data_IF_681015810401
#
_entry.id   IF_681015810401
#
_cell.length_a   1.000
_cell.length_b   1.000
_cell.length_c   1.000
_cell.angle_alpha   90.00
_cell.angle_beta   90.00
_cell.angle_gamma   90.00
#
_symmetry.space_group_name_H-M   'P 1'
#
loop_
_entity.id
_entity.type
_entity.pdbx_description
1 polymer ?
#
# COMPACT_ATOMS: atom_id res chain seq x y z
N UNK A 1 -2.41 -14.77 42.25
CA UNK A 1 -1.61 -15.64 40.83
C UNK A 1 -3.08 -15.29 40.56
N UNK A 2 -2.56 -14.51 39.02
CA UNK A 2 -3.01 -14.15 37.40
C UNK A 2 -3.01 -12.79 37.23
N UNK A 3 -1.71 -12.40 36.59
CA UNK A 3 -1.51 -10.80 36.19
C UNK A 3 -3.09 -10.68 35.08
N UNK A 4 -3.35 -9.80 35.19
CA UNK A 4 -4.54 -9.42 33.87
C UNK A 4 -3.65 -8.08 33.27
N UNK A 5 -2.41 -8.34 32.37
CA UNK A 5 -1.93 -8.00 31.83
C UNK A 5 -2.57 -7.99 29.98
N UNK A 6 -3.61 -7.13 30.05
CA UNK A 6 -4.47 -6.86 28.76
C UNK A 6 -3.75 -6.30 27.92
N UNK A 7 -2.68 -7.02 27.06
CA UNK A 7 -1.87 -6.52 26.33
C UNK A 7 -2.97 -5.53 25.03
N UNK A 8 -2.36 -4.39 25.13
CA UNK A 8 -2.22 -3.55 23.86
C UNK A 8 -2.77 -4.77 22.73
N UNK A 9 -4.29 -4.45 21.76
CA UNK A 9 -4.31 -4.78 20.58
C UNK A 9 -4.87 -3.46 20.01
N UNK A 10 -4.18 -2.65 19.79
CA UNK A 10 -3.76 -1.61 18.76
C UNK A 10 -4.28 -1.84 17.62
N UNK A 11 -5.24 -2.68 17.45
CA UNK A 11 -5.50 -2.86 15.60
C UNK A 11 -5.31 -1.84 14.86
N UNK A 12 -4.04 -1.32 14.37
CA UNK A 12 -3.67 -0.25 13.27
C UNK A 12 -4.54 -0.92 12.14
N UNK A 13 -5.52 -1.55 11.84
CA UNK A 13 -6.49 -1.86 10.49
C UNK A 13 -7.38 -0.63 10.50
N UNK A 14 -6.68 0.92 10.15
CA UNK A 14 -6.85 1.73 9.18
C UNK A 14 -5.45 1.99 8.77
N UNK A 15 -5.57 1.93 7.28
CA UNK A 15 -4.39 1.66 6.53
C UNK A 15 -4.23 3.64 6.62
N UNK A 16 -3.80 3.90 7.07
CA UNK A 16 -3.67 5.63 7.11
C UNK A 16 -3.36 6.26 5.65
N UNK A 17 -3.83 7.65 5.24
CA UNK A 17 -3.88 8.25 4.13
C UNK A 17 -2.15 8.45 4.07
N UNK A 18 -1.52 8.72 4.95
CA UNK A 18 0.23 8.65 5.07
C UNK A 18 0.96 7.48 4.13
N UNK A 19 0.33 6.11 3.96
CA UNK A 19 1.23 4.91 3.46
C UNK A 19 0.61 4.95 2.13
N UNK A 20 -0.65 5.18 1.53
CA UNK A 20 -0.72 5.69 0.15
C UNK A 20 0.16 6.85 -0.33
N UNK A 21 0.08 7.99 -0.07
CA UNK A 21 0.61 9.02 -0.36
C UNK A 21 2.34 8.90 -0.49
N UNK A 22 2.80 7.65 0.62
CA UNK A 22 4.35 7.72 0.68
C UNK A 22 4.73 6.39 -0.93
N UNK A 23 4.08 5.72 -0.96
CA UNK A 23 3.81 4.70 -2.07
C UNK A 23 3.33 5.19 -3.56
N UNK A 24 2.91 6.22 -3.25
CA UNK A 24 2.58 7.42 -4.86
C UNK A 24 3.77 7.63 -4.87
N UNK A 25 4.61 8.89 -3.86
CA UNK A 25 5.90 9.43 -4.13
C UNK A 25 6.85 8.72 -4.40
N UNK A 26 7.03 7.29 -4.05
CA UNK A 26 8.28 6.55 -4.55
C UNK A 26 7.45 5.60 -5.37
N UNK A 27 6.72 5.42 -5.99
CA UNK A 27 6.01 5.01 -7.37
C UNK A 27 5.80 5.68 -8.27
N UNK A 28 5.71 7.24 -8.16
CA UNK A 28 6.16 8.25 -9.35
C UNK A 28 7.44 8.48 -9.58
N UNK A 29 8.83 7.96 -8.67
CA UNK A 29 9.62 8.13 -9.09
C UNK A 29 10.31 6.69 -10.53
N UNK A 30 9.23 5.34 -10.35
CA UNK A 30 9.23 4.48 -11.14
C UNK A 30 8.56 4.52 -12.53
N UNK A 31 8.14 5.95 -12.48
CA UNK A 31 6.79 6.25 -13.75
C UNK A 31 5.34 5.53 -13.56
N UNK A 32 5.25 5.13 -11.65
CA UNK A 32 4.10 4.31 -11.42
C UNK A 32 3.11 4.90 -10.70
N UNK A 33 2.17 4.59 -10.75
CA UNK A 33 1.02 5.77 -9.88
C UNK A 33 -0.07 4.31 -8.87
N UNK A 34 0.09 4.78 -7.14
CA UNK A 34 -0.71 4.03 -6.96
C UNK A 34 -1.81 4.31 -6.66
N UNK A 35 -2.68 3.48 -6.50
CA UNK A 35 -4.20 4.23 -5.76
C UNK A 35 -4.68 3.27 -5.21
N UNK A 36 -6.11 3.60 -4.36
CA UNK A 36 -6.60 2.68 -3.80
C UNK A 36 -7.37 1.67 -4.04
N UNK A 37 -7.84 0.53 -4.04
CA UNK A 37 -8.56 -0.65 -4.34
C UNK A 37 -9.82 -0.49 -4.40
N UNK A 38 -10.62 -1.05 -5.06
CA UNK A 38 -12.45 -0.97 -4.51
C UNK A 38 -12.77 -1.77 -3.48
N UNK A 39 -11.54 -2.99 -3.33
CA UNK A 39 -11.58 -3.65 -1.83
C UNK A 39 -10.42 -2.68 -0.98
N UNK A 40 -11.12 -2.77 0.54
CA UNK A 40 -10.57 -2.34 1.73
C UNK A 40 -9.05 -3.25 1.72
N UNK A 41 -8.38 -1.93 2.21
CA UNK A 41 -7.00 -2.98 2.48
C UNK A 41 -5.74 -2.86 1.20
N UNK A 42 -6.62 -2.55 -0.11
CA UNK A 42 -5.65 -2.80 -1.17
C UNK A 42 -5.19 -1.99 -2.12
N UNK A 43 -4.28 -1.59 -2.75
CA UNK A 43 -4.02 -1.50 -3.67
C UNK A 43 -3.99 -1.46 -5.38
N UNK A 44 -4.10 -0.62 -6.03
CA UNK A 44 -4.44 -0.66 -7.60
C UNK A 44 -2.82 0.03 -8.22
N UNK A 45 -1.92 -0.73 -8.96
CA UNK A 45 -0.69 0.65 -9.43
C UNK A 45 -0.88 0.11 -11.05
N UNK A 46 -0.90 1.69 -11.42
CA UNK A 46 -0.54 1.71 -13.32
C UNK A 46 0.54 2.42 -13.52
N UNK A 47 0.94 2.24 -15.23
CA UNK A 47 2.05 2.88 -15.58
C UNK A 47 1.41 4.77 -15.67
N UNK A 48 1.90 5.56 -15.05
CA UNK A 48 1.83 6.78 -15.62
C UNK A 48 1.92 7.25 -17.02
N UNK A 49 2.39 6.77 -18.04
CA UNK A 49 2.79 6.96 -19.12
C UNK A 49 1.89 6.60 -20.36
N UNK A 50 1.07 5.20 -19.60
CA UNK A 50 0.13 4.77 -20.60
C UNK A 50 -1.51 4.31 -20.10
N UNK A 51 -1.21 4.81 -18.79
CA UNK A 51 -2.56 4.35 -18.13
C UNK A 51 -2.61 2.56 -17.56
N UNK A 52 -1.63 2.03 -18.28
CA UNK A 52 -1.81 0.62 -18.04
C UNK A 52 -1.98 -0.65 -17.03
N UNK A 53 -2.86 -0.97 -16.29
CA UNK A 53 -2.50 -1.50 -15.15
C UNK A 53 -1.10 -2.30 -15.17
N UNK A 54 -1.06 -2.27 -14.00
CA UNK A 54 0.37 -3.25 -13.59
C UNK A 54 0.12 -3.96 -12.82
N UNK A 55 -0.58 -3.95 -11.62
CA UNK A 55 -1.68 -4.56 -10.66
C UNK A 55 -2.28 -4.18 -9.86
N UNK A 56 -3.32 -4.88 -9.70
CA UNK A 56 -4.59 -4.37 -8.83
C UNK A 56 -5.02 -5.41 -7.30
N UNK A 57 -5.54 -5.11 -6.37
CA UNK A 57 -5.88 -5.59 -5.24
C UNK A 57 -4.49 -5.71 -4.88
N UNK A 58 -3.50 -5.14 -4.69
CA UNK A 58 -2.32 -5.52 -4.14
C UNK A 58 -1.81 -4.81 -2.58
N UNK A 59 -1.37 -5.48 -1.51
CA UNK A 59 -1.23 -5.37 -0.53
C UNK A 59 -0.10 -3.95 -0.38
N UNK A 60 0.45 -3.23 0.62
CA UNK A 60 1.30 -2.53 0.38
C UNK A 60 2.79 -2.80 0.44
N UNK A 61 2.93 -4.05 0.76
CA UNK A 61 4.19 -4.60 0.83
C UNK A 61 4.68 -5.31 -0.49
N UNK A 62 3.26 -5.76 -1.41
CA UNK A 62 3.48 -6.02 -2.21
C UNK A 62 3.74 -4.77 -3.56
N UNK A 63 3.26 -4.00 -3.26
CA UNK A 63 2.85 -2.47 -4.05
C UNK A 63 4.54 -2.18 -3.88
N UNK A 64 5.11 -2.08 -2.97
CA UNK A 64 6.73 -2.11 -2.68
C UNK A 64 7.61 -3.06 -3.24
N UNK A 65 7.58 -4.04 -3.53
CA UNK A 65 7.81 -4.80 -4.04
C UNK A 65 7.34 -4.35 -5.52
N UNK A 66 6.43 -4.35 -6.31
CA UNK A 66 6.49 -4.04 -7.47
C UNK A 66 7.37 -2.71 -8.23
N UNK A 67 6.65 -1.74 -7.43
CA UNK A 67 7.68 -0.39 -7.50
C UNK A 67 9.11 -0.81 -7.35
N UNK A 68 9.48 -1.32 -6.77
CA UNK A 68 11.25 -1.76 -6.59
C UNK A 68 11.95 -2.56 -7.85
N UNK A 69 11.08 -2.97 -8.53
CA UNK A 69 10.48 -3.79 -10.04
C UNK A 69 11.61 -2.96 -11.23
N UNK A 70 10.88 -1.78 -10.86
CA UNK A 70 10.84 -0.54 -11.97
C UNK A 70 11.68 -0.27 -11.52
N UNK A 71 12.61 0.38 -10.71
CA UNK A 71 13.60 1.24 -10.29
C UNK A 71 15.07 0.22 -11.05
#
# INVERSE_FOLDING_TARGET
MIPAYRSSMFTFTRYDPVVLEDLNKKAKKAGLHVADAKKRDLYSIRKVKNGKLVAKNVDADEALRVIKQYK
#
